data_IF_228878374909
#
_entry.id   IF_228878374909
#
_cell.length_a   1.000
_cell.length_b   1.000
_cell.length_c   1.000
_cell.angle_alpha   90.00
_cell.angle_beta   90.00
_cell.angle_gamma   90.00
#
_symmetry.space_group_name_H-M   'P 1'
#
loop_
_entity.id
_entity.type
_entity.pdbx_description
1 polymer ?
#
# COMPACT_ATOMS: atom_id res chain seq x y z
N UNK A 1 21.40 -7.62 -27.93
CA UNK A 1 22.38 -6.43 -27.62
C UNK A 1 22.49 -6.18 -26.26
N UNK A 2 23.80 -6.47 -25.35
CA UNK A 2 24.24 -6.23 -24.27
C UNK A 2 25.02 -5.68 -23.85
N UNK A 3 24.27 -4.31 -23.57
CA UNK A 3 24.60 -3.28 -22.66
C UNK A 3 25.89 -3.67 -21.81
N UNK A 4 27.65 -3.09 -22.58
CA UNK A 4 28.61 -3.70 -22.06
C UNK A 4 28.81 -1.79 -21.18
N UNK A 5 29.00 -2.05 -20.07
CA UNK A 5 29.18 -0.38 -19.11
C UNK A 5 30.52 -0.63 -18.67
N UNK A 6 31.21 0.46 -19.17
CA UNK A 6 32.85 0.40 -18.55
C UNK A 6 32.67 1.22 -17.29
N UNK A 7 34.08 0.98 -16.68
CA UNK A 7 34.15 1.58 -15.45
C UNK A 7 33.46 2.73 -15.03
N UNK A 8 33.79 3.72 -16.31
CA UNK A 8 33.49 5.14 -15.70
C UNK A 8 31.62 5.16 -15.73
N UNK A 9 31.04 4.63 -16.39
CA UNK A 9 29.91 4.40 -16.64
C UNK A 9 29.14 3.89 -15.22
N UNK A 10 29.75 3.04 -14.43
CA UNK A 10 29.48 2.64 -13.23
C UNK A 10 29.59 3.63 -12.19
N UNK A 11 30.75 4.59 -12.39
CA UNK A 11 30.86 5.85 -11.05
C UNK A 11 29.27 7.03 -11.65
N UNK A 12 29.54 6.95 -13.23
CA UNK A 12 28.22 7.90 -13.41
C UNK A 12 27.04 7.72 -12.88
N UNK A 13 26.64 6.21 -13.18
CA UNK A 13 25.10 5.48 -12.57
C UNK A 13 25.65 5.91 -11.21
N UNK A 14 26.35 5.13 -10.25
CA UNK A 14 26.49 5.57 -8.69
C UNK A 14 26.14 6.96 -8.31
N UNK A 15 26.80 7.78 -8.96
CA UNK A 15 26.66 9.75 -8.47
C UNK A 15 25.09 9.85 -8.61
N UNK A 16 24.91 9.22 -9.85
CA UNK A 16 23.02 9.63 -10.09
C UNK A 16 22.24 9.07 -9.01
N UNK A 17 22.53 8.05 -9.02
CA UNK A 17 21.99 7.23 -7.66
C UNK A 17 22.11 8.04 -6.27
N UNK A 18 22.94 8.36 -5.86
CA UNK A 18 22.95 9.26 -4.49
C UNK A 18 22.67 10.33 -4.84
N UNK A 19 22.51 11.07 -6.10
CA UNK A 19 21.99 12.40 -5.79
C UNK A 19 20.26 12.34 -5.44
N UNK A 20 20.20 11.08 -6.14
CA UNK A 20 18.82 10.75 -6.56
C UNK A 20 17.75 10.84 -4.45
N UNK A 21 18.48 9.90 -4.14
CA UNK A 21 18.93 9.52 -2.58
C UNK A 21 19.11 10.94 -1.90
N UNK A 22 20.03 11.59 -2.38
CA UNK A 22 20.09 12.87 -1.06
C UNK A 22 19.10 13.51 -1.35
N UNK A 23 18.44 13.96 -2.95
CA UNK A 23 17.37 14.57 -2.69
C UNK A 23 16.10 13.90 -1.97
N UNK A 24 16.13 12.89 -1.91
CA UNK A 24 14.81 12.27 -1.16
C UNK A 24 14.64 12.76 0.44
N UNK A 25 16.09 12.52 1.22
CA UNK A 25 16.25 13.37 2.32
C UNK A 25 16.02 14.18 2.69
N UNK A 26 15.64 15.25 1.91
CA UNK A 26 15.64 16.44 1.82
C UNK A 26 13.42 16.74 2.67
N UNK A 27 13.06 18.15 2.74
CA UNK A 27 11.73 18.09 2.97
C UNK A 27 11.00 18.38 1.51
N UNK A 28 12.17 18.62 0.39
CA UNK A 28 11.07 19.34 -0.66
C UNK A 28 10.92 17.37 -2.03
N UNK A 29 11.74 16.91 -1.26
CA UNK A 29 11.54 15.38 -1.33
C UNK A 29 10.10 14.47 -1.81
N UNK A 30 9.53 14.24 -2.76
CA UNK A 30 8.31 13.81 -2.91
C UNK A 30 8.36 12.08 -2.34
N UNK A 31 7.88 11.94 -1.15
CA UNK A 31 8.19 10.57 -0.48
C UNK A 31 6.72 10.00 -1.36
N UNK A 32 7.20 9.02 -2.34
CA UNK A 32 6.09 8.51 -2.93
C UNK A 32 5.64 7.06 -1.97
N UNK A 33 4.48 7.24 -1.08
CA UNK A 33 4.03 6.29 -0.22
C UNK A 33 3.90 4.68 -1.01
N UNK A 34 4.75 3.35 -0.78
CA UNK A 34 4.71 2.35 -1.67
C UNK A 34 3.48 1.60 -0.90
N UNK A 35 2.60 1.20 -1.58
CA UNK A 35 1.35 0.86 -1.47
C UNK A 35 1.21 -1.17 -1.80
N UNK A 36 1.26 -2.16 -0.89
CA UNK A 36 1.46 -3.21 -0.65
C UNK A 36 -0.40 -3.68 -1.46
N UNK A 37 -0.77 -4.60 -1.76
CA UNK A 37 -2.33 -5.41 -1.76
C UNK A 37 -1.82 -6.64 -0.42
N UNK A 38 -3.24 -6.57 0.17
CA UNK A 38 -3.39 -6.95 1.74
C UNK A 38 -2.32 -8.60 1.93
N UNK A 39 -2.23 -9.51 0.72
CA UNK A 39 -1.63 -10.79 0.79
C UNK A 39 -0.14 -10.10 0.76
N UNK A 40 0.35 -9.01 0.33
CA UNK A 40 1.66 -8.86 -0.08
C UNK A 40 2.16 -8.17 1.14
N UNK A 41 1.15 -7.08 1.82
CA UNK A 41 1.02 -6.06 2.97
C UNK A 41 1.07 -7.66 4.33
N UNK A 42 -0.02 -7.90 4.61
CA UNK A 42 0.27 -8.84 5.60
C UNK A 42 2.11 -9.79 5.97
N UNK A 43 2.18 -10.43 4.81
CA UNK A 43 3.63 -10.96 4.76
C UNK A 43 4.46 -10.07 5.42
N UNK A 44 4.57 -8.24 4.71
CA UNK A 44 5.48 -7.88 5.08
C UNK A 44 5.49 -7.16 6.33
N UNK A 45 4.29 -6.77 7.15
CA UNK A 45 4.23 -5.79 8.11
C UNK A 45 2.89 -6.65 9.67
N UNK A 46 3.30 -8.17 9.28
CA UNK A 46 2.83 -9.03 10.19
C UNK A 46 2.04 -8.59 11.02
N UNK A 47 1.94 -8.53 12.53
CA UNK A 47 0.38 -8.63 13.22
C UNK A 47 0.52 -6.91 13.13
N UNK A 48 1.00 -5.93 12.93
CA UNK A 48 0.84 -4.64 12.66
C UNK A 48 -0.06 -4.60 11.04
N UNK A 49 0.59 -5.02 10.06
CA UNK A 49 -0.25 -5.21 9.14
C UNK A 49 -2.04 -5.48 9.39
N UNK A 50 -2.29 -6.06 10.59
CA UNK A 50 -3.58 -7.39 10.97
C UNK A 50 -4.34 -5.91 11.62
N UNK A 51 -3.64 -5.60 12.45
CA UNK A 51 -3.79 -4.53 13.19
C UNK A 51 -4.54 -3.31 12.21
N UNK A 52 -3.36 -2.60 11.40
CA UNK A 52 -4.30 -1.71 10.40
C UNK A 52 -5.30 -1.91 9.77
N UNK A 53 -5.26 -3.20 9.19
CA UNK A 53 -6.91 -3.76 8.44
C UNK A 53 -8.10 -3.75 9.19
N UNK A 54 -7.84 -4.38 10.71
CA UNK A 54 -9.26 -4.21 11.48
C UNK A 54 -9.69 -3.30 12.10
N UNK A 55 -8.24 -1.71 11.95
CA UNK A 55 -8.58 -0.20 12.31
C UNK A 55 -9.52 -0.01 11.24
N UNK A 56 -9.31 -0.13 9.39
CA UNK A 56 -10.11 0.16 9.00
C UNK A 56 -11.49 0.39 8.72
N UNK A 57 -11.75 -1.81 8.80
CA UNK A 57 -12.88 -1.93 9.02
C UNK A 57 -13.86 -1.82 9.64
N UNK A 58 -12.89 -1.73 11.21
CA UNK A 58 -13.67 -0.97 12.52
C UNK A 58 -14.46 0.34 11.95
N UNK A 59 -13.47 1.36 11.38
CA UNK A 59 -13.96 2.54 10.71
C UNK A 59 -15.49 2.51 10.07
N UNK A 60 -15.19 1.68 9.39
CA UNK A 60 -16.08 1.44 8.15
C UNK A 60 -17.83 1.01 8.87
N UNK A 61 -17.62 0.21 9.61
CA UNK A 61 -18.93 -0.51 10.60
C UNK A 61 -19.06 0.62 11.27
N UNK A 62 -18.77 1.00 12.42
CA UNK A 62 -18.66 2.18 13.27
C UNK A 62 -19.16 3.41 12.68
N UNK A 63 -19.20 4.21 11.08
CA UNK A 63 -19.63 5.48 10.58
C UNK A 63 -20.82 4.85 9.93
N UNK A 64 -21.72 3.57 10.16
CA UNK A 64 -22.45 3.31 9.31
C UNK A 64 -22.70 2.73 7.63
N UNK A 65 -21.66 3.05 6.92
CA UNK A 65 -20.81 3.15 5.92
C UNK A 65 -20.67 1.72 5.41
N UNK A 66 -20.95 0.28 5.97
CA UNK A 66 -21.25 -0.89 5.77
C UNK A 66 -21.59 -1.85 7.13
N UNK A 67 -22.83 -2.47 6.63
CA UNK A 67 -23.00 -3.32 7.30
C UNK A 67 -23.03 -4.85 7.58
N UNK A 68 -22.50 -5.87 8.01
CA UNK A 68 -22.04 -7.17 7.56
C UNK A 68 -23.52 -7.79 7.28
N UNK A 69 -23.35 -8.49 6.19
CA UNK A 69 -24.85 -9.57 5.78
C UNK A 69 -23.92 -10.61 4.93
N UNK A 70 -24.22 -11.76 5.62
CA UNK A 70 -24.22 -12.95 4.77
C UNK A 70 -24.66 -13.23 3.83
N UNK A 71 -23.31 -13.71 2.66
CA UNK A 71 -23.96 -14.17 0.66
C UNK A 71 -25.08 -14.59 0.89
N UNK A 72 -25.47 -15.72 1.88
CA UNK A 72 -26.48 -17.20 1.28
C UNK A 72 -27.80 -15.80 1.65
N UNK A 73 -28.16 -14.78 2.56
CA UNK A 73 -28.89 -13.98 2.66
C UNK A 73 -29.32 -12.58 1.28
N UNK A 74 -28.07 -12.50 0.94
CA UNK A 74 -28.33 -11.57 -0.55
C UNK A 74 -28.88 -12.00 -1.86
N UNK A 75 -29.71 -11.30 -2.21
CA UNK A 75 -30.80 -11.42 -3.59
C UNK A 75 -29.96 -11.65 -4.23
N UNK A 76 -30.19 -12.28 -5.85
CA UNK A 76 -29.13 -12.16 -6.76
C UNK A 76 -28.83 -11.44 -7.29
N UNK A 77 -29.66 -10.22 -7.50
CA UNK A 77 -29.93 -8.76 -8.09
C UNK A 77 -28.66 -7.88 -7.16
N UNK A 78 -28.80 -8.27 -5.83
CA UNK A 78 -27.41 -7.35 -4.76
C UNK A 78 -26.08 -8.35 -5.07
N UNK A 79 -26.32 -9.73 -5.25
CA UNK A 79 -24.72 -10.33 -5.67
C UNK A 79 -24.10 -9.71 -6.99
N UNK A 80 -25.21 -9.76 -8.20
CA UNK A 80 -24.90 -9.00 -9.74
C UNK A 80 -24.27 -7.51 -9.13
N UNK A 81 -24.66 -6.88 -8.13
CA UNK A 81 -24.05 -5.48 -7.99
C UNK A 81 -22.87 -5.12 -7.18
N UNK A 82 -22.84 -6.48 -6.79
CA UNK A 82 -21.73 -6.77 -5.34
C UNK A 82 -20.45 -5.99 -6.28
N UNK A 83 -19.11 -5.27 -5.48
CA UNK A 83 -17.93 -5.05 -6.03
C UNK A 83 -17.04 -5.37 -5.11
N UNK A 84 -16.22 -6.11 -5.33
CA UNK A 84 -15.17 -6.85 -4.56
C UNK A 84 -14.06 -5.29 -4.50
N UNK A 85 -14.01 -5.07 -3.64
CA UNK A 85 -13.17 -4.45 -2.07
C UNK A 85 -11.86 -4.65 -2.26
N UNK A 86 -10.76 -3.92 -2.56
CA UNK A 86 -9.53 -4.20 -2.46
C UNK A 86 -8.59 -3.21 -1.78
N UNK A 87 -8.04 -3.99 -0.31
CA UNK A 87 -7.51 -3.68 0.47
C UNK A 87 -6.35 -3.79 0.26
N UNK A 88 -5.38 -2.55 0.37
CA UNK A 88 -3.91 -1.64 0.20
C UNK A 88 -3.20 -1.54 1.75
N UNK A 89 -2.24 -1.77 1.84
CA UNK A 89 -1.14 -1.78 2.98
C UNK A 89 -0.41 -0.78 2.79
N UNK A 90 -0.01 0.46 3.61
CA UNK A 90 1.40 0.90 3.20
C UNK A 90 1.97 1.75 4.71
N UNK A 91 3.07 1.82 4.96
CA UNK A 91 3.48 2.23 5.75
C UNK A 91 3.89 3.51 5.98
N UNK A 92 3.41 4.41 6.73
CA UNK A 92 3.42 6.11 6.98
C UNK A 92 5.12 6.42 7.66
N UNK A 93 5.76 7.02 6.54
CA UNK A 93 7.28 6.91 6.85
C UNK A 93 7.59 7.68 7.93
N UNK A 94 7.00 9.06 8.18
CA UNK A 94 6.59 9.69 9.42
C UNK A 94 6.76 9.63 10.67
N UNK A 95 5.35 8.72 10.69
CA UNK A 95 4.73 8.06 11.90
C UNK A 95 5.23 6.80 12.20
N UNK A 96 5.99 6.28 11.41
CA UNK A 96 6.44 4.60 11.40
C UNK A 96 4.98 3.67 11.67
N UNK A 97 3.40 3.97 11.37
CA UNK A 97 2.63 3.09 11.39
C UNK A 97 2.14 2.67 9.95
N UNK A 98 1.29 1.81 10.41
CA UNK A 98 0.90 0.90 9.05
C UNK A 98 -0.20 1.59 8.93
N UNK A 99 -0.74 1.64 8.22
CA UNK A 99 -2.03 2.35 7.23
C UNK A 99 -2.81 0.97 6.41
N UNK A 100 -3.68 1.01 6.81
CA UNK A 100 -4.84 0.03 6.22
C UNK A 100 -5.95 1.31 5.07
N UNK A 101 -6.42 0.76 3.60
CA UNK A 101 -7.04 1.69 3.13
C UNK A 101 -7.98 0.67 2.07
N UNK A 102 -9.28 0.49 2.21
CA UNK A 102 -10.13 0.06 1.43
C UNK A 102 -10.36 1.15 0.42
N UNK A 103 -10.36 0.28 -0.63
CA UNK A 103 -10.65 0.92 -2.03
C UNK A 103 -11.77 -0.03 -2.74
N UNK A 104 -13.20 0.55 -3.22
CA UNK A 104 -14.17 -0.36 -3.87
C UNK A 104 -14.08 0.50 -5.03
#
# INVERSE_FOLDING_TARGET
MKADYEEHDAILIARCMMQIKAKFETDEGLNFIQQYYINQGLKKFGDDGKDAVDKELRQMLLRDCFTPEFVKDMTASERKKAQSAMMLLAEKQFEKTIKGRLVF
#
